data_IF_458668741048
#
_entry.id   IF_458668741048
#
_cell.length_a   1.000
_cell.length_b   1.000
_cell.length_c   1.000
_cell.angle_alpha   90.00
_cell.angle_beta   90.00
_cell.angle_gamma   90.00
#
_symmetry.space_group_name_H-M   'P 1'
#
loop_
_entity.id
_entity.type
_entity.pdbx_description
1 polymer ?
#
# COMPACT_ATOMS: atom_id res chain seq x y z
N UNK A 1 -28.27 9.42 -24.15
CA UNK A 1 -27.05 8.50 -23.98
C UNK A 1 -25.86 9.52 -23.02
N UNK A 2 -25.77 8.79 -22.08
CA UNK A 2 -24.26 9.44 -21.22
C UNK A 2 -23.06 9.06 -21.93
N UNK A 3 -22.22 10.38 -23.07
CA UNK A 3 -21.24 9.62 -23.19
C UNK A 3 -20.36 9.53 -22.10
N UNK A 4 -19.98 8.27 -22.75
CA UNK A 4 -18.72 7.49 -21.52
C UNK A 4 -17.34 7.67 -22.39
N UNK A 5 -16.97 8.82 -21.01
CA UNK A 5 -15.60 9.41 -21.44
C UNK A 5 -14.62 8.34 -21.88
N UNK A 6 -13.88 8.49 -22.83
CA UNK A 6 -12.69 8.18 -22.95
C UNK A 6 -11.48 7.48 -21.47
N UNK A 7 -11.26 6.55 -20.59
CA UNK A 7 -10.80 6.43 -19.72
C UNK A 7 -9.16 7.17 -19.70
N UNK A 8 -8.87 8.15 -18.94
CA UNK A 8 -7.47 8.97 -18.84
C UNK A 8 -6.79 8.00 -18.53
N UNK A 9 -5.40 7.81 -19.19
CA UNK A 9 -4.25 6.94 -18.68
C UNK A 9 -3.71 7.13 -17.55
N UNK A 10 -3.35 7.09 -16.34
CA UNK A 10 -2.85 7.80 -15.31
C UNK A 10 -1.48 6.99 -15.62
N UNK A 11 -0.48 8.31 -15.82
CA UNK A 11 1.26 7.91 -15.97
C UNK A 11 1.95 8.36 -14.75
N UNK A 12 1.13 9.14 -14.04
CA UNK A 12 1.79 9.57 -12.76
C UNK A 12 1.30 9.52 -11.54
N UNK A 13 1.44 9.00 -10.33
CA UNK A 13 0.49 9.44 -9.36
C UNK A 13 1.64 10.35 -8.28
N UNK A 14 1.39 11.42 -8.40
CA UNK A 14 1.77 12.55 -7.16
C UNK A 14 1.48 12.22 -5.86
N UNK A 15 2.17 12.79 -4.99
CA UNK A 15 2.70 12.63 -3.37
C UNK A 15 1.40 13.70 -3.26
N UNK A 16 0.98 13.31 -2.15
CA UNK A 16 0.13 13.86 -0.82
C UNK A 16 0.39 15.27 0.28
N UNK A 17 1.68 14.83 0.27
CA UNK A 17 2.53 16.10 1.22
C UNK A 17 3.54 16.34 0.42
N UNK A 18 3.28 17.72 0.34
CA UNK A 18 4.14 18.55 -0.35
C UNK A 18 5.42 19.59 -0.05
N UNK A 19 5.09 19.10 1.75
CA UNK A 19 6.28 19.57 2.46
C UNK A 19 7.05 18.26 3.30
N UNK A 20 7.16 17.00 2.70
CA UNK A 20 7.81 16.13 2.88
C UNK A 20 7.23 14.80 3.00
N UNK A 21 7.74 13.58 3.41
CA UNK A 21 6.97 12.43 3.42
C UNK A 21 5.75 12.05 3.48
N UNK A 22 4.67 11.26 3.12
CA UNK A 22 3.51 11.13 3.58
C UNK A 22 3.50 10.29 4.94
N UNK A 23 2.78 9.87 5.82
CA UNK A 23 2.83 9.72 6.92
C UNK A 23 2.99 8.54 6.88
N UNK A 24 1.76 7.56 6.07
CA UNK A 24 1.31 6.00 5.48
C UNK A 24 1.19 6.05 4.31
N UNK A 25 1.91 5.29 3.35
CA UNK A 25 1.44 4.05 2.62
C UNK A 25 0.84 3.15 2.91
N UNK A 26 0.03 2.33 2.48
CA UNK A 26 -0.93 1.14 2.32
C UNK A 26 -1.41 0.31 0.84
N UNK A 27 -0.38 -0.40 0.90
CA UNK A 27 -0.87 -1.12 -0.28
C UNK A 27 -1.09 -3.06 0.25
N UNK A 28 -1.81 -4.19 -1.05
CA UNK A 28 -1.74 -5.31 -0.84
C UNK A 28 -0.62 -6.18 -1.83
N UNK A 29 -0.13 -6.85 -1.25
CA UNK A 29 0.36 -8.25 -1.96
C UNK A 29 -0.74 -9.36 -2.54
N UNK A 30 -0.90 -9.09 -3.70
CA UNK A 30 -2.28 -10.38 -4.21
C UNK A 30 -1.59 -11.21 -5.38
N UNK A 31 -2.28 -11.91 -5.71
CA UNK A 31 -1.36 -12.71 -7.52
C UNK A 31 -1.44 -11.84 -8.03
N UNK A 32 -2.22 -10.95 -8.56
CA UNK A 32 -2.02 -10.05 -9.17
C UNK A 32 -0.90 -8.74 -9.02
N UNK A 33 0.02 -8.38 -9.76
CA UNK A 33 1.19 -7.15 -10.19
C UNK A 33 0.51 -5.55 -9.86
N UNK A 34 -0.90 -5.64 -9.56
CA UNK A 34 -1.06 -3.95 -9.74
C UNK A 34 -1.06 -3.05 -9.02
N UNK A 35 -0.53 -3.53 -7.70
CA UNK A 35 0.01 -3.14 -6.96
C UNK A 35 1.56 -2.79 -6.89
N UNK A 36 2.25 -3.63 -7.93
CA UNK A 36 3.94 -3.08 -8.61
C UNK A 36 3.73 -2.11 -9.14
N UNK A 37 2.76 -2.41 -10.44
CA UNK A 37 2.45 -1.20 -11.26
C UNK A 37 2.11 -0.18 -10.90
N UNK A 38 1.32 0.19 -9.85
CA UNK A 38 1.77 1.68 -8.85
C UNK A 38 2.23 2.13 -8.38
N UNK A 39 3.21 1.25 -7.43
CA UNK A 39 4.34 1.96 -6.92
C UNK A 39 5.32 1.95 -7.94
N UNK A 40 5.05 1.87 -9.54
CA UNK A 40 6.13 2.03 -10.44
C UNK A 40 6.32 3.18 -11.00
N UNK A 41 4.82 3.63 -10.81
CA UNK A 41 4.15 5.19 -11.37
C UNK A 41 3.90 6.00 -10.50
N UNK A 42 4.62 5.37 -9.24
CA UNK A 42 4.78 6.77 -8.34
C UNK A 42 6.33 7.73 -8.54
N UNK A 43 5.87 9.06 -8.69
CA UNK A 43 7.42 9.84 -8.97
C UNK A 43 8.15 9.73 -8.26
N UNK A 44 9.42 9.78 -8.23
CA UNK A 44 10.64 9.58 -7.99
C UNK A 44 11.33 9.90 -6.45
N UNK A 45 10.26 11.27 -6.30
CA UNK A 45 10.72 12.05 -4.97
C UNK A 45 9.56 11.55 -4.60
N UNK A 46 8.48 10.87 -4.78
CA UNK A 46 7.27 9.95 -3.49
C UNK A 46 7.99 9.28 -2.28
N UNK A 47 7.82 9.94 -0.97
CA UNK A 47 8.72 9.26 0.14
C UNK A 47 7.16 8.97 0.61
N UNK A 48 7.30 8.06 2.13
CA UNK A 48 6.52 7.63 2.69
C UNK A 48 7.19 7.31 4.15
N UNK A 49 6.79 7.44 5.36
CA UNK A 49 7.21 7.14 6.68
C UNK A 49 7.08 5.84 6.98
N UNK A 50 6.13 5.40 6.70
CA UNK A 50 5.44 4.29 7.10
C UNK A 50 4.78 3.20 5.64
N UNK A 51 5.39 2.07 5.46
CA UNK A 51 4.88 1.64 4.54
C UNK A 51 4.26 -0.10 4.91
N UNK A 52 3.01 -0.15 4.69
CA UNK A 52 1.70 -1.59 5.17
C UNK A 52 2.14 -2.05 3.52
N UNK A 53 2.34 -3.57 4.12
CA UNK A 53 2.21 -4.53 2.80
C UNK A 53 0.72 -5.68 3.57
N UNK A 54 -0.58 -5.39 3.07
CA UNK A 54 -1.67 -6.25 3.57
C UNK A 54 -1.11 -7.50 2.75
N UNK A 55 -0.97 -8.92 2.86
CA UNK A 55 -0.66 -9.74 2.39
C UNK A 55 -1.77 -11.20 2.35
N UNK A 56 -2.90 -10.60 1.33
CA UNK A 56 -3.64 -12.06 1.35
C UNK A 56 -3.19 -13.27 1.23
N UNK A 57 -3.74 -14.14 1.86
CA UNK A 57 -3.49 -15.50 1.53
C UNK A 57 -4.18 -16.05 0.46
N UNK A 58 -3.92 -16.77 -0.79
CA UNK A 58 -4.33 -17.22 -2.10
C UNK A 58 -3.84 -18.59 -1.59
N UNK A 59 -4.33 -19.47 -1.26
CA UNK A 59 -3.42 -20.91 -1.69
C UNK A 59 -3.34 -21.56 -2.80
N UNK A 60 -4.34 -20.95 -3.56
CA UNK A 60 -3.75 -21.47 -5.42
C UNK A 60 -3.18 -20.67 -5.87
N UNK A 61 -1.71 -19.06 -5.21
CA UNK A 61 -1.61 -18.69 -6.11
C UNK A 61 -0.44 -18.20 -4.58
N UNK A 62 0.21 -19.20 -4.25
CA UNK A 62 1.33 -18.86 -3.14
C UNK A 62 2.28 -18.26 -3.35
N UNK A 63 2.97 -18.92 -4.82
CA UNK A 63 4.81 -18.57 -5.12
C UNK A 63 4.11 -17.24 -5.86
N UNK A 64 2.72 -16.75 -6.64
CA UNK A 64 3.03 -15.38 -7.18
C UNK A 64 2.75 -14.04 -6.27
N UNK A 65 2.11 -14.86 -4.83
CA UNK A 65 1.37 -13.30 -4.11
C UNK A 65 2.88 -12.99 -3.09
N UNK A 66 4.10 -14.26 -3.24
CA UNK A 66 5.53 -14.00 -2.18
C UNK A 66 5.90 -13.64 -3.16
N UNK A 67 6.28 -13.58 -4.57
CA UNK A 67 7.17 -13.06 -5.51
C UNK A 67 6.57 -11.60 -5.61
N UNK A 68 5.37 -11.48 -5.73
CA UNK A 68 4.80 -9.96 -5.51
C UNK A 68 5.21 -9.35 -3.99
N UNK A 69 5.32 -10.19 -3.28
CA UNK A 69 5.88 -9.64 -1.96
C UNK A 69 6.92 -8.70 -1.71
N UNK A 70 7.84 -9.86 -2.19
CA UNK A 70 9.69 -9.58 -2.43
C UNK A 70 9.50 -8.40 -3.28
N UNK A 71 8.83 -8.37 -4.39
CA UNK A 71 9.08 -7.04 -5.11
C UNK A 71 8.36 -5.96 -4.60
N UNK A 72 7.19 -5.90 -3.54
CA UNK A 72 6.51 -4.79 -3.13
C UNK A 72 7.94 -4.49 -1.67
N UNK A 73 8.05 -5.32 -1.01
CA UNK A 73 9.47 -5.46 0.01
C UNK A 73 10.63 -4.20 -0.79
N UNK A 74 11.09 -4.68 -1.95
CA UNK A 74 11.86 -3.79 -2.49
C UNK A 74 11.41 -2.68 -2.95
N UNK A 75 10.87 -2.54 -3.93
CA UNK A 75 10.24 -1.00 -3.99
C UNK A 75 10.19 0.36 -2.68
N UNK A 76 8.78 -0.64 -2.25
CA UNK A 76 8.99 0.38 -0.95
C UNK A 76 10.28 0.40 -0.14
N UNK A 77 11.10 -0.53 0.10
CA UNK A 77 12.18 0.16 0.75
C UNK A 77 13.18 1.10 0.54
N UNK A 78 12.69 1.62 -0.82
CA UNK A 78 13.50 2.86 -1.74
C UNK A 78 12.90 4.31 -1.11
N UNK A 79 11.57 3.95 -0.81
CA UNK A 79 10.47 4.89 -0.65
C UNK A 79 10.36 5.64 0.65
N UNK A 80 10.68 4.67 1.44
CA UNK A 80 10.18 4.34 2.72
C UNK A 80 11.48 4.79 3.81
N UNK A 81 10.95 6.08 4.86
CA UNK A 81 12.23 6.57 5.53
C UNK A 81 12.08 5.87 6.96
N UNK A 82 11.22 5.16 7.32
CA UNK A 82 11.31 4.45 8.77
C UNK A 82 11.03 3.01 8.62
N UNK A 83 9.80 2.65 8.29
CA UNK A 83 9.58 1.10 8.43
C UNK A 83 8.62 0.42 7.00
N UNK A 84 8.71 -0.80 6.50
CA UNK A 84 8.00 -1.00 5.59
C UNK A 84 7.71 -2.67 6.66
N UNK A 85 5.98 -2.33 6.89
CA UNK A 85 5.44 -3.28 7.39
C UNK A 85 4.67 -4.48 6.74
N UNK A 86 4.40 -5.51 7.16
CA UNK A 86 4.08 -6.83 6.71
C UNK A 86 2.69 -7.04 7.23
N UNK A 87 1.85 -7.59 7.19
CA UNK A 87 0.67 -7.98 8.01
C UNK A 87 0.07 -9.06 7.15
N UNK A 88 -0.40 -10.49 7.51
CA UNK A 88 -0.74 -11.32 6.67
C UNK A 88 -2.26 -11.49 7.09
N UNK A 89 -3.34 -11.45 6.75
CA UNK A 89 -4.32 -11.43 6.25
C UNK A 89 -5.59 -12.48 5.42
N UNK A 90 -6.36 -13.10 6.49
CA UNK A 90 -6.52 -14.57 5.90
C UNK A 90 -7.86 -13.30 5.04
N UNK A 91 -8.10 -14.06 3.43
CA UNK A 91 -9.22 -13.27 2.86
C UNK A 91 -10.53 -13.72 2.86
N UNK A 92 -11.13 -14.41 4.42
CA UNK A 92 -11.95 -14.61 4.60
C UNK A 92 -12.71 -14.16 5.90
N UNK A 93 -11.34 -13.46 6.73
CA UNK A 93 -11.73 -12.47 7.83
C UNK A 93 -10.73 -11.33 8.17
N UNK A 94 -11.09 -9.80 7.06
CA UNK A 94 -9.85 -9.01 6.80
C UNK A 94 -10.04 -8.74 8.34
N UNK A 95 -10.91 -8.87 9.89
CA UNK A 95 -10.81 -8.34 10.27
C UNK A 95 -9.61 -8.64 11.51
N UNK A 96 -9.08 -9.49 10.77
CA UNK A 96 -7.74 -10.42 11.81
C UNK A 96 -6.51 -9.23 11.15
N UNK A 97 -6.48 -9.13 9.97
CA UNK A 97 -5.24 -8.12 9.26
C UNK A 97 -5.35 -6.38 10.10
N UNK A 98 -6.89 -5.79 9.92
CA UNK A 98 -7.05 -4.79 11.05
C UNK A 98 -6.80 -4.87 11.96
N UNK A 99 -6.83 -5.74 12.99
CA UNK A 99 -6.85 -5.64 14.37
C UNK A 99 -5.00 -5.84 14.27
N UNK A 100 -4.38 -6.58 13.70
CA UNK A 100 -2.99 -6.46 13.54
C UNK A 100 -2.56 -5.16 13.47
N UNK A 101 -3.16 -4.40 11.97
CA UNK A 101 -2.70 -3.32 11.89
C UNK A 101 -3.19 -2.10 13.17
N UNK A 102 -4.14 -2.19 13.37
CA UNK A 102 -4.68 -1.30 14.62
C UNK A 102 -2.87 -1.69 16.01
N UNK A 103 -3.07 -3.09 16.08
CA UNK A 103 -1.95 -2.99 17.42
C UNK A 103 -0.47 -2.37 16.74
N UNK A 104 -0.15 -2.48 15.40
CA UNK A 104 1.34 -1.97 15.11
C UNK A 104 1.14 -0.48 15.21
N UNK A 105 0.25 0.00 14.68
CA UNK A 105 -0.58 1.18 14.38
C UNK A 105 -0.05 1.97 15.64
N UNK A 106 -0.65 1.48 17.09
CA UNK A 106 -0.32 2.00 18.36
C UNK A 106 1.07 1.68 19.09
N UNK A 107 2.07 0.75 18.33
CA UNK A 107 3.00 0.45 18.91
C UNK A 107 4.16 0.94 18.29
N UNK A 108 4.07 1.62 16.88
CA UNK A 108 5.31 2.30 16.02
C UNK A 108 4.73 3.20 15.82
N UNK A 109 3.82 3.52 15.03
CA UNK A 109 2.99 4.71 14.24
C UNK A 109 3.04 5.89 15.37
N UNK A 110 3.65 6.40 15.79
CA UNK A 110 3.44 8.11 16.58
C UNK A 110 3.57 9.02 15.52
N UNK A 111 2.01 9.88 15.59
CA UNK A 111 2.38 10.78 14.72
C UNK A 111 2.65 11.75 15.54
N UNK A 112 3.72 12.29 15.51
CA UNK A 112 4.54 13.34 16.41
C UNK A 112 4.00 14.89 15.78
N UNK A 113 2.98 14.80 14.88
CA UNK A 113 2.81 16.01 14.26
C UNK A 113 1.94 16.88 14.76
N UNK A 114 1.71 18.27 14.71
CA UNK A 114 -0.01 18.91 15.32
C UNK A 114 -0.74 18.99 14.07
N UNK A 115 -0.47 18.33 13.07
CA UNK A 115 -1.70 18.27 12.07
C UNK A 115 -2.28 16.96 11.82
N UNK A 116 -3.22 16.61 10.62
CA UNK A 116 -3.84 16.04 10.00
C UNK A 116 -3.00 14.98 9.63
N UNK A 117 -2.60 13.44 9.37
CA UNK A 117 -2.06 13.02 8.61
C UNK A 117 -2.26 12.72 7.18
N UNK A 118 -1.30 12.79 6.37
CA UNK A 118 -1.13 12.29 5.27
C UNK A 118 -1.13 10.80 4.77
N UNK A 119 -2.16 10.45 4.28
CA UNK A 119 -2.02 9.14 4.07
C UNK A 119 -2.89 8.28 2.63
N UNK A 120 -1.72 7.39 2.09
CA UNK A 120 -1.86 7.16 0.66
C UNK A 120 -2.05 5.90 0.91
N UNK A 121 -3.64 5.12 0.06
CA UNK A 121 -4.12 3.90 0.33
C UNK A 121 -3.88 3.68 -1.47
N UNK A 122 -3.31 2.16 -2.41
CA UNK A 122 -3.68 1.84 -2.79
C UNK A 122 -4.57 0.76 -3.18
N UNK A 123 -5.70 0.60 -3.52
CA UNK A 123 -6.50 -0.13 -3.46
C UNK A 123 -6.61 -1.02 -4.64
N UNK A 124 -6.13 -1.44 -5.31
CA UNK A 124 -5.95 -1.80 -6.82
C UNK A 124 -5.60 -3.11 -6.72
N UNK A 125 -4.97 -3.69 -5.83
CA UNK A 125 -4.75 -5.19 -5.23
C UNK A 125 -5.65 -5.61 -4.23
N UNK A 126 -6.50 -4.79 -3.57
CA UNK A 126 -7.12 -5.74 -2.84
C UNK A 126 -8.32 -6.48 -2.83
N UNK A 127 -9.15 -7.66 -2.54
CA UNK A 127 -10.15 -7.98 -2.69
C UNK A 127 -11.19 -7.02 -2.39
N UNK A 128 -12.57 -7.09 -2.40
CA UNK A 128 -13.87 -6.34 -2.60
C UNK A 128 -14.43 -6.27 -0.84
N UNK A 129 -13.75 -7.52 -0.24
CA UNK A 129 -14.31 -8.05 1.18
C UNK A 129 -13.50 -7.17 1.76
#
# INVERSE_FOLDING_TARGET
>A
MKSIEEPIKVEYLTRSNENGPDDLFICCASFEDRSISSISKMADDFQTKFSVIFVIEEPLYEEEVSENLRKLQMELSKKTTEQVLVISSQRQNPMDGLTQFDKMWKQFCHFTGSGSPFITIDISGFTKI
#
